data_IF_465741030404
#
_entry.id   IF_465741030404
#
_cell.length_a   1.000
_cell.length_b   1.000
_cell.length_c   1.000
_cell.angle_alpha   90.00
_cell.angle_beta   90.00
_cell.angle_gamma   90.00
#
_symmetry.space_group_name_H-M   'P 1'
#
loop_
_entity.id
_entity.type
_entity.pdbx_description
1 polymer ?
#
# COMPACT_ATOMS: atom_id res chain seq x y z
N UNK A 1 7.44 -5.02 -6.33
CA UNK A 1 7.13 -4.26 -6.89
C UNK A 1 8.68 -3.32 -7.62
N UNK A 2 9.41 -3.19 -7.06
CA UNK A 2 10.67 -2.29 -7.60
C UNK A 2 11.47 -3.41 -9.32
N UNK A 3 11.12 -4.73 -8.90
CA UNK A 3 11.44 -5.54 -10.05
C UNK A 3 10.57 -5.42 -11.49
N UNK A 4 9.39 -5.29 -11.04
CA UNK A 4 8.17 -4.81 -11.92
C UNK A 4 8.25 -3.57 -12.67
N UNK A 5 8.50 -2.36 -11.56
CA UNK A 5 8.77 -1.35 -12.49
C UNK A 5 10.31 -1.24 -13.08
N UNK A 6 11.23 -1.96 -12.59
CA UNK A 6 12.50 -1.54 -13.44
C UNK A 6 11.98 -2.48 -15.06
N UNK A 7 11.52 -3.27 -14.94
CA UNK A 7 11.11 -4.12 -16.20
C UNK A 7 9.85 -3.57 -17.46
N UNK A 8 9.25 -2.85 -16.38
CA UNK A 8 8.18 -1.69 -17.44
C UNK A 8 8.79 -0.84 -17.63
N UNK A 9 9.58 -0.06 -17.34
CA UNK A 9 10.52 1.17 -17.48
C UNK A 9 11.57 0.86 -18.84
N UNK A 10 12.44 -0.39 -18.48
CA UNK A 10 13.03 -0.86 -19.77
C UNK A 10 12.18 -1.22 -21.07
N UNK A 11 11.26 -1.69 -20.87
CA UNK A 11 10.18 -1.85 -22.10
C UNK A 11 9.61 -0.69 -22.60
N UNK A 12 9.54 0.42 -21.81
CA UNK A 12 9.08 2.38 -22.54
C UNK A 12 10.20 2.75 -23.38
N UNK A 13 10.08 2.68 -24.52
CA UNK A 13 11.40 3.78 -25.08
C UNK A 13 11.32 5.06 -25.00
N UNK A 14 10.28 5.52 -24.30
CA UNK A 14 10.49 7.09 -23.68
C UNK A 14 11.49 7.03 -22.25
N UNK A 15 11.67 5.94 -21.45
CA UNK A 15 11.45 5.89 -19.91
C UNK A 15 13.73 6.14 -20.35
N UNK A 16 13.64 7.48 -19.31
CA UNK A 16 15.24 8.02 -19.62
C UNK A 16 15.94 7.40 -18.58
N UNK A 17 15.54 6.53 -17.05
CA UNK A 17 16.24 5.66 -15.91
C UNK A 17 15.43 4.49 -15.46
N UNK A 18 15.27 3.40 -15.81
CA UNK A 18 14.52 2.14 -15.70
C UNK A 18 15.18 1.83 -13.77
N UNK A 19 16.75 2.11 -13.71
CA UNK A 19 17.11 2.01 -12.21
C UNK A 19 16.65 2.22 -11.61
N UNK A 20 17.08 3.82 -11.46
CA UNK A 20 16.80 4.54 -10.48
C UNK A 20 15.18 4.78 -10.51
N UNK A 21 14.11 4.95 -11.45
CA UNK A 21 13.01 4.40 -11.00
C UNK A 21 12.67 3.43 -10.19
N UNK A 22 13.25 2.00 -10.43
CA UNK A 22 12.48 1.17 -9.59
C UNK A 22 13.21 0.99 -8.38
N UNK A 23 14.11 1.87 -8.22
CA UNK A 23 15.11 1.62 -6.51
C UNK A 23 13.85 2.90 -5.67
N UNK A 24 13.36 3.48 -6.59
CA UNK A 24 12.84 4.68 -5.66
C UNK A 24 11.21 4.02 -5.34
N UNK A 25 10.68 3.12 -6.70
CA UNK A 25 9.62 2.57 -5.57
C UNK A 25 10.24 1.53 -5.10
N UNK A 26 10.92 0.92 -5.22
CA UNK A 26 11.19 -0.39 -3.96
C UNK A 26 11.77 0.37 -2.43
N UNK A 27 11.94 1.31 -2.85
CA UNK A 27 12.39 2.19 -0.84
C UNK A 27 11.33 2.32 -0.61
N UNK A 28 10.24 3.06 -1.72
CA UNK A 28 9.21 3.56 -0.98
C UNK A 28 8.23 2.43 -0.53
N UNK A 29 7.97 1.32 -1.35
CA UNK A 29 7.48 0.02 -0.99
C UNK A 29 7.80 -0.11 0.45
N UNK A 30 9.80 -0.28 1.10
CA UNK A 30 9.51 -1.08 1.46
C UNK A 30 9.40 -0.13 3.13
N UNK A 31 9.76 1.03 2.89
CA UNK A 31 8.91 2.16 3.74
C UNK A 31 7.34 2.10 4.37
N UNK A 32 6.95 1.90 3.25
CA UNK A 32 5.39 2.18 3.31
C UNK A 32 4.95 0.79 4.23
N UNK A 33 5.24 -0.21 3.71
CA UNK A 33 5.27 -2.19 4.50
C UNK A 33 5.72 -1.89 5.57
N UNK A 34 7.07 -1.46 6.48
CA UNK A 34 7.34 -1.09 7.29
C UNK A 34 6.73 -0.29 8.14
N UNK A 35 6.22 1.06 8.05
CA UNK A 35 5.59 1.67 9.02
C UNK A 35 3.97 0.61 8.81
N UNK A 36 3.52 0.18 8.47
CA UNK A 36 1.72 -0.30 8.10
C UNK A 36 2.07 -1.85 9.11
N UNK A 37 3.37 -2.84 9.19
CA UNK A 37 3.95 -3.70 9.87
C UNK A 37 4.06 -3.25 11.62
N UNK A 38 4.83 -2.24 11.66
CA UNK A 38 5.10 -1.62 12.81
C UNK A 38 4.10 -1.77 14.29
N UNK A 39 2.93 -1.50 14.26
CA UNK A 39 1.64 -1.33 14.82
C UNK A 39 2.08 -3.10 15.75
N UNK A 40 2.10 -3.72 14.65
CA UNK A 40 2.07 -5.70 14.97
C UNK A 40 3.46 -6.16 15.86
N UNK A 41 4.65 -5.30 16.29
CA UNK A 41 5.62 -5.63 16.92
C UNK A 41 5.32 -4.72 17.88
N UNK A 42 4.88 -3.78 18.18
CA UNK A 42 4.69 -3.10 19.41
C UNK A 42 3.55 -3.49 20.42
N UNK A 43 2.55 -3.58 19.49
CA UNK A 43 1.07 -3.52 20.77
C UNK A 43 0.83 -5.53 20.63
N UNK A 44 0.56 -5.70 22.29
CA UNK A 44 0.73 -7.26 22.16
C UNK A 44 -0.98 -7.58 21.63
N UNK A 45 -1.62 -6.21 21.90
CA UNK A 45 -3.18 -6.83 21.54
C UNK A 45 -3.52 -6.63 19.70
N UNK A 46 -3.97 -7.64 19.20
CA UNK A 46 -4.32 -7.75 17.68
C UNK A 46 -5.12 -6.30 16.99
N UNK A 47 -6.35 -6.03 17.93
CA UNK A 47 -6.85 -5.11 17.47
C UNK A 47 -6.48 -3.52 17.97
N UNK A 48 -5.95 -3.49 18.88
CA UNK A 48 -5.43 -2.24 18.47
C UNK A 48 -4.15 -2.09 17.42
N UNK A 49 -3.84 -3.03 17.66
CA UNK A 49 -2.35 -2.79 16.70
C UNK A 49 -3.13 -2.70 14.82
N UNK A 50 -4.25 -3.05 14.75
CA UNK A 50 -5.46 -3.44 13.21
C UNK A 50 -5.56 -1.40 13.13
N UNK A 51 -6.15 -0.91 14.22
CA UNK A 51 -6.68 0.38 14.67
C UNK A 51 -5.44 1.20 13.83
N UNK A 52 -4.60 1.03 14.90
CA UNK A 52 -3.48 1.57 14.30
C UNK A 52 -2.56 1.89 12.97
N UNK A 53 -2.98 0.30 12.53
CA UNK A 53 -2.35 -0.20 10.92
C UNK A 53 -3.77 0.96 9.83
N UNK A 54 -4.46 1.12 10.68
CA UNK A 54 -5.69 1.48 9.58
C UNK A 54 -5.32 3.35 9.79
N UNK A 55 -5.12 3.55 10.88
CA UNK A 55 -4.90 5.19 10.92
C UNK A 55 -3.58 5.29 10.16
N UNK A 56 -2.57 4.67 10.37
CA UNK A 56 -1.40 4.96 9.28
C UNK A 56 -1.75 4.63 7.84
N UNK A 57 -2.68 3.30 7.21
CA UNK A 57 -2.87 3.35 5.48
C UNK A 57 -3.67 4.75 5.20
N UNK A 58 -4.42 5.42 5.97
CA UNK A 58 -5.25 6.54 5.66
C UNK A 58 -4.04 7.56 5.46
N UNK A 59 -2.79 7.97 6.53
CA UNK A 59 -1.77 8.75 6.60
C UNK A 59 -1.61 8.62 5.26
N UNK A 60 -0.94 7.60 5.17
CA UNK A 60 0.14 7.14 3.90
C UNK A 60 -1.01 7.49 2.12
N UNK A 61 -2.40 7.42 2.08
CA UNK A 61 -3.05 7.54 1.11
C UNK A 61 -3.35 9.07 1.29
N UNK A 62 -3.14 9.64 2.26
CA UNK A 62 -3.53 11.05 2.38
C UNK A 62 -1.78 11.49 1.47
N UNK A 63 -1.09 11.45 2.02
CA UNK A 63 0.15 11.72 2.21
C UNK A 63 0.34 11.28 0.38
N UNK A 64 0.72 10.40 -0.58
CA UNK A 64 0.91 10.23 -1.68
C UNK A 64 -0.64 10.70 -2.47
N UNK A 65 -1.45 10.25 -2.11
CA UNK A 65 -2.84 11.25 -2.61
C UNK A 65 -2.58 12.61 -2.91
N UNK A 66 -1.77 13.51 -1.98
CA UNK A 66 -1.43 14.74 -2.17
C UNK A 66 -0.01 15.14 -2.73
N UNK A 67 0.84 14.44 -2.90
CA UNK A 67 1.20 14.28 -3.70
C UNK A 67 0.93 14.61 -4.86
N UNK A 68 0.82 13.39 -5.12
CA UNK A 68 0.06 13.42 -6.88
C UNK A 68 -0.53 13.96 -7.04
N UNK A 69 -1.70 14.57 -6.11
CA UNK A 69 -2.45 15.78 -7.14
C UNK A 69 -1.31 16.95 -7.11
N UNK A 70 0.24 17.14 -6.25
CA UNK A 70 0.42 18.41 -6.88
C UNK A 70 1.36 18.19 -8.01
N UNK A 71 1.79 16.99 -8.55
CA UNK A 71 2.84 16.38 -9.70
C UNK A 71 1.41 16.47 -10.97
N UNK A 72 0.84 16.01 -10.89
CA UNK A 72 -0.61 15.73 -11.72
C UNK A 72 -1.35 16.89 -12.00
N UNK A 73 -1.00 18.06 -11.38
CA UNK A 73 -2.06 19.29 -11.28
C UNK A 73 -3.55 18.94 -11.01
N UNK A 74 -4.10 17.86 -10.65
CA UNK A 74 -5.73 17.37 -10.33
C UNK A 74 -5.48 17.51 -8.85
N UNK A 75 -7.54 17.70 -8.68
CA UNK A 75 -8.00 17.82 -7.29
C UNK A 75 -7.63 16.60 -6.43
N UNK A 76 -6.75 16.72 -5.69
CA UNK A 76 -6.46 16.34 -4.28
C UNK A 76 -7.16 15.42 -3.63
N UNK A 77 -9.21 15.65 -3.88
CA UNK A 77 -9.91 14.98 -3.28
C UNK A 77 -10.18 13.90 -4.35
N UNK A 78 -10.01 13.97 -5.61
CA UNK A 78 -9.99 12.98 -6.55
C UNK A 78 -9.45 11.64 -6.61
N UNK A 79 -8.04 12.14 -6.17
CA UNK A 79 -7.03 10.91 -6.04
C UNK A 79 -7.01 10.01 -4.38
N UNK A 80 -7.35 10.83 -3.92
CA UNK A 80 -8.01 10.54 -2.42
C UNK A 80 -8.95 9.59 -1.84
N UNK A 81 -9.98 9.86 -2.84
CA UNK A 81 -11.29 9.21 -2.89
C UNK A 81 -10.73 7.69 -4.08
N UNK A 82 -10.06 7.97 -4.66
CA UNK A 82 -9.97 6.69 -5.62
C UNK A 82 -8.82 6.21 -4.56
N UNK A 83 -7.65 6.34 -4.16
CA UNK A 83 -6.64 5.26 -3.78
C UNK A 83 -7.85 4.93 -2.37
N UNK A 84 -8.51 5.37 -1.85
CA UNK A 84 -9.03 5.27 -0.89
C UNK A 84 -10.05 3.79 -0.80
N UNK A 85 -11.10 4.10 -1.87
CA UNK A 85 -11.79 2.57 -2.28
C UNK A 85 -10.98 1.73 -2.50
N UNK A 86 -9.82 1.88 -3.94
CA UNK A 86 -8.96 1.00 -3.91
C UNK A 86 -8.72 0.68 -2.80
N UNK A 87 -8.16 0.75 -2.04
CA UNK A 87 -7.33 0.32 -1.28
C UNK A 87 -8.36 -0.40 0.50
N UNK A 88 -9.37 0.24 0.27
CA UNK A 88 -10.01 -0.57 1.23
C UNK A 88 -10.51 -1.66 0.64
N UNK A 89 -11.42 -1.27 -0.43
CA UNK A 89 -11.92 -2.59 -1.60
C UNK A 89 -10.84 -4.08 -1.37
N UNK A 90 -9.65 -3.72 -1.44
CA UNK A 90 -8.56 -4.86 -1.22
C UNK A 90 -8.84 -5.05 -0.27
N UNK A 91 -8.73 -4.63 0.74
CA UNK A 91 -8.29 -5.27 2.03
C UNK A 91 -9.20 -5.82 2.86
N UNK A 92 -10.78 -5.32 2.13
CA UNK A 92 -11.81 -6.21 2.51
C UNK A 92 -11.87 -7.20 2.28
N UNK A 93 -11.98 -7.47 0.47
CA UNK A 93 -11.38 -8.38 -0.11
C UNK A 93 -10.70 -9.73 0.33
N UNK A 94 -9.51 -9.11 0.71
CA UNK A 94 -7.86 -9.78 1.02
C UNK A 94 -8.82 -10.59 2.75
N UNK A 95 -9.01 -9.76 3.15
CA UNK A 95 -9.82 -10.05 4.75
C UNK A 95 -10.73 -11.34 4.60
N UNK A 96 -11.72 -11.39 3.08
CA UNK A 96 -12.61 -12.25 3.33
C UNK A 96 -12.01 -13.21 3.02
N UNK A 97 -11.29 -13.01 1.51
CA UNK A 97 -10.12 -14.47 1.74
C UNK A 97 -9.75 -15.03 2.39
N UNK A 98 -8.87 -14.36 3.74
CA UNK A 98 -8.59 -14.75 4.89
C UNK A 98 -9.19 -15.41 5.72
N UNK A 99 -10.66 -15.17 6.10
CA UNK A 99 -11.54 -15.86 7.06
C UNK A 99 -12.00 -16.99 5.99
N UNK A 100 -12.11 -17.17 4.96
CA UNK A 100 -12.39 -18.69 3.36
C UNK A 100 -11.22 -19.32 4.29
N UNK A 101 -10.15 -19.06 4.05
CA UNK A 101 -8.95 -19.79 4.02
C UNK A 101 -9.14 -20.49 5.59
N UNK A 102 -9.05 -19.68 7.00
CA UNK A 102 -9.13 -20.37 8.00
C UNK A 102 -10.23 -21.34 8.10
N UNK A 103 -11.20 -21.02 7.58
CA UNK A 103 -12.39 -22.12 8.09
C UNK A 103 -11.98 -23.27 7.25
N UNK A 104 -11.36 -23.55 5.75
CA UNK A 104 -11.04 -24.31 5.50
C UNK A 104 -10.04 -25.06 5.95
N UNK A 105 -8.81 -24.19 6.73
CA UNK A 105 -7.71 -25.28 7.41
C UNK A 105 -7.98 -25.19 8.44
N UNK A 106 -9.16 -25.49 8.99
CA UNK A 106 -9.31 -25.46 10.39
C UNK A 106 -8.85 -25.00 11.35
N UNK A 107 -8.20 -23.73 11.28
CA UNK A 107 -6.88 -23.16 12.29
C UNK A 107 -7.69 -21.96 13.30
N UNK A 108 -8.32 -23.05 13.95
CA UNK A 108 -8.79 -22.61 15.52
C UNK A 108 -7.50 -21.83 16.21
N UNK A 109 -7.22 -20.83 16.14
CA UNK A 109 -6.63 -20.01 17.42
C UNK A 109 -7.48 -19.14 18.17
#
# INVERSE_FOLDING_TARGET
MAASEYLSQKADKNSTNPLKASIYTGIAYIITVTLLVIPYFIFSNPLISLAFTIINAIIVIVFFSFFVSVVQEKTFKYYFFEMLIISFSVMLISFGIGLIARYFFNIDV
#
